data_IF_735656001560
#
_entry.id   IF_735656001560
#
_cell.length_a   1.000
_cell.length_b   1.000
_cell.length_c   1.000
_cell.angle_alpha   90.00
_cell.angle_beta   90.00
_cell.angle_gamma   90.00
#
_symmetry.space_group_name_H-M   'P 1'
#
loop_
_entity.id
_entity.type
_entity.pdbx_description
1 polymer ?
#
# COMPACT_ATOMS: atom_id res chain seq x y z
N UNK A 1 -6.64 10.92 -27.79
CA UNK A 1 -5.55 9.01 -27.15
C UNK A 1 -6.43 9.13 -25.88
N UNK A 2 -6.88 8.31 -25.48
CA UNK A 2 -7.17 7.86 -23.94
C UNK A 2 -5.71 7.98 -23.13
N UNK A 3 -5.45 8.07 -22.31
CA UNK A 3 -4.28 8.36 -21.57
C UNK A 3 -4.52 7.10 -20.50
N UNK A 4 -4.07 5.81 -20.31
CA UNK A 4 -4.13 5.18 -19.25
C UNK A 4 -4.01 5.03 -17.64
N UNK A 5 -3.15 6.07 -17.90
CA UNK A 5 -2.29 6.70 -16.44
C UNK A 5 -2.51 7.70 -16.08
N UNK A 6 -3.85 8.01 -15.03
CA UNK A 6 -4.29 9.41 -14.82
C UNK A 6 -4.15 9.96 -13.40
N UNK A 7 -4.20 11.50 -13.02
CA UNK A 7 -4.71 11.74 -11.80
C UNK A 7 -5.84 10.89 -10.99
N UNK A 8 -5.26 11.07 -9.49
CA UNK A 8 -6.86 10.57 -8.67
C UNK A 8 -6.58 11.49 -7.47
N UNK A 9 -7.82 11.17 -6.60
CA UNK A 9 -7.36 12.06 -5.33
C UNK A 9 -6.76 10.98 -4.35
N UNK A 10 -5.54 11.79 -3.72
CA UNK A 10 -4.46 11.26 -2.84
C UNK A 10 -4.63 12.01 -1.37
N UNK A 11 -4.66 10.95 -0.38
CA UNK A 11 -4.64 10.74 1.13
C UNK A 11 -3.66 11.04 1.35
N UNK A 12 -3.20 12.12 2.27
CA UNK A 12 -1.80 12.21 2.89
C UNK A 12 -1.96 12.41 4.45
N UNK A 13 -1.40 12.15 5.44
CA UNK A 13 -1.64 12.10 6.88
C UNK A 13 -1.38 13.44 7.39
N UNK A 14 -2.69 14.21 8.19
CA UNK A 14 -1.63 15.76 8.68
C UNK A 14 -1.22 15.13 9.76
N UNK A 15 -0.57 16.60 9.78
CA UNK A 15 0.72 16.31 11.31
C UNK A 15 1.28 15.62 11.75
N UNK A 16 2.00 14.14 11.18
CA UNK A 16 2.01 12.39 11.47
C UNK A 16 3.66 12.94 11.49
N UNK A 17 3.74 12.00 12.99
CA UNK A 17 5.28 11.13 12.88
C UNK A 17 5.75 10.63 11.61
N UNK A 18 6.52 10.54 10.88
CA UNK A 18 6.61 10.06 9.73
C UNK A 18 7.55 8.78 10.26
N UNK A 19 7.92 8.59 10.57
CA UNK A 19 8.85 7.52 11.72
C UNK A 19 7.71 6.58 11.66
N UNK A 20 6.96 7.13 12.94
CA UNK A 20 6.00 5.82 13.21
C UNK A 20 4.55 5.66 11.85
N UNK A 21 4.72 6.61 11.01
CA UNK A 21 3.56 6.60 9.97
C UNK A 21 4.09 5.04 8.63
N UNK A 22 5.35 5.65 8.26
CA UNK A 22 5.35 5.03 7.21
C UNK A 22 6.03 3.63 7.58
N UNK A 23 5.81 1.83 7.32
CA UNK A 23 6.35 1.26 7.50
C UNK A 23 6.87 0.27 5.82
N UNK A 24 7.29 -0.37 5.92
CA UNK A 24 7.70 -1.05 4.71
C UNK A 24 6.56 -2.03 3.89
N UNK A 25 6.85 -2.09 2.84
CA UNK A 25 5.56 -3.13 2.41
C UNK A 25 5.49 -4.24 2.67
N UNK A 26 4.31 -5.10 2.77
CA UNK A 26 3.77 -5.76 3.67
C UNK A 26 4.49 -7.14 2.99
N UNK A 27 4.87 -7.08 1.80
CA UNK A 27 5.45 -8.39 1.36
C UNK A 27 7.06 -8.63 1.93
N UNK A 28 7.47 -7.46 2.52
CA UNK A 28 8.91 -7.88 2.92
C UNK A 28 9.10 -8.05 4.34
N UNK A 29 10.36 -8.81 4.65
CA UNK A 29 10.59 -9.58 5.57
C UNK A 29 9.46 -10.97 6.42
N UNK A 30 9.10 -11.87 5.42
CA UNK A 30 7.82 -12.38 5.57
C UNK A 30 8.52 -13.64 6.43
N UNK A 31 10.04 -13.92 6.89
CA UNK A 31 10.15 -15.06 7.59
C UNK A 31 10.61 -14.26 9.20
N UNK A 32 10.69 -13.24 8.95
CA UNK A 32 11.19 -12.40 10.15
C UNK A 32 10.20 -11.68 11.27
N UNK A 33 9.44 -12.60 11.94
CA UNK A 33 8.75 -12.06 12.89
C UNK A 33 9.27 -10.85 14.00
N UNK A 34 10.63 -11.46 14.37
CA UNK A 34 11.06 -10.41 15.17
C UNK A 34 10.80 -9.27 14.49
N UNK A 35 11.36 -8.90 13.39
CA UNK A 35 10.91 -7.32 12.92
C UNK A 35 9.84 -6.93 12.53
N UNK A 36 8.48 -7.79 12.62
CA UNK A 36 7.55 -6.79 13.14
C UNK A 36 7.12 -6.70 13.97
N UNK A 37 7.31 -7.39 15.52
CA UNK A 37 7.47 -7.04 16.56
C UNK A 37 8.40 -6.11 17.02
N UNK A 38 9.13 -5.98 16.51
CA UNK A 38 10.10 -4.41 16.63
C UNK A 38 9.50 -2.89 16.29
N UNK A 39 9.04 -3.21 15.11
CA UNK A 39 8.15 -2.43 14.20
C UNK A 39 7.07 -1.92 15.25
N UNK A 40 5.75 -3.09 15.72
CA UNK A 40 4.94 -2.41 16.34
C UNK A 40 5.16 -1.81 17.83
N UNK A 41 6.04 -2.35 18.16
CA UNK A 41 6.73 -1.61 19.60
C UNK A 41 7.33 0.08 19.25
N UNK A 42 7.74 0.12 18.59
CA UNK A 42 8.54 1.57 17.92
C UNK A 42 6.96 2.38 17.38
N UNK A 43 5.77 1.63 17.06
CA UNK A 43 4.56 2.47 16.40
C UNK A 43 4.23 2.47 17.70
N UNK A 44 3.71 1.95 18.39
CA UNK A 44 2.86 1.52 19.81
C UNK A 44 1.60 2.05 19.60
N UNK A 45 1.35 3.20 19.76
CA UNK A 45 -0.56 3.88 20.00
C UNK A 45 -0.76 4.67 18.73
N UNK A 46 0.56 4.93 18.44
CA UNK A 46 0.22 6.11 16.96
C UNK A 46 -0.26 5.55 16.03
N UNK A 47 -0.89 6.64 14.99
CA UNK A 47 -1.75 5.71 13.87
C UNK A 47 -0.21 5.74 12.95
N UNK A 48 -0.40 4.75 12.13
CA UNK A 48 0.58 3.72 11.28
C UNK A 48 -0.19 3.25 9.88
N UNK A 49 0.96 3.52 8.92
CA UNK A 49 0.00 2.76 8.24
C UNK A 49 0.18 0.93 8.33
N UNK A 50 1.27 0.70 9.15
CA UNK A 50 0.89 -0.73 10.28
C UNK A 50 0.18 -1.26 10.25
N UNK A 51 -1.15 -0.29 11.03
CA UNK A 51 -2.44 -0.26 11.30
C UNK A 51 -3.46 -0.64 10.13
N UNK A 52 -2.92 -0.55 8.34
CA UNK A 52 -3.54 -0.62 7.48
C UNK A 52 -3.49 -1.33 6.67
N UNK A 53 -2.26 -1.97 7.06
CA UNK A 53 -2.00 -3.46 6.28
C UNK A 53 -1.97 -4.38 6.81
N UNK A 54 -1.93 -5.91 5.67
CA UNK A 54 -1.66 -6.92 6.58
C UNK A 54 -0.37 -7.48 6.07
N UNK A 55 0.69 -7.57 6.74
CA UNK A 55 2.05 -8.43 6.19
C UNK A 55 1.66 -9.36 5.92
N UNK A 56 2.87 -10.17 5.08
CA UNK A 56 2.38 -11.54 4.69
C UNK A 56 2.67 -12.55 5.27
N UNK A 57 3.42 -12.28 6.74
CA UNK A 57 3.47 -13.25 8.13
C UNK A 57 2.28 -13.86 8.60
N UNK A 58 1.42 -12.83 8.07
CA UNK A 58 0.41 -13.16 9.10
C UNK A 58 -0.89 -13.62 8.44
N UNK A 59 -0.59 -14.29 6.87
CA UNK A 59 -1.47 -14.70 6.30
C UNK A 59 -2.27 -15.95 6.78
N UNK A 60 -1.24 -16.70 6.61
CA UNK A 60 -1.39 -18.11 7.59
C UNK A 60 -2.34 -18.12 8.77
N UNK A 61 -2.10 -16.87 9.98
CA UNK A 61 -2.69 -17.10 10.87
C UNK A 61 -3.78 -17.53 11.24
N UNK A 62 -4.30 -18.13 12.35
CA UNK A 62 -5.67 -18.38 12.69
C UNK A 62 -6.34 -17.51 12.67
N UNK A 63 -6.07 -16.11 13.02
CA UNK A 63 -6.61 -15.10 13.31
C UNK A 63 -6.40 -13.80 12.19
N UNK A 64 -6.25 -14.09 11.19
CA UNK A 64 -6.42 -13.26 9.93
C UNK A 64 -8.02 -12.47 9.19
N UNK A 65 -8.36 -12.99 9.32
CA UNK A 65 -10.25 -12.57 9.70
C UNK A 65 -9.96 -11.50 10.29
N UNK A 66 -9.80 -11.69 12.02
CA UNK A 66 -10.00 -10.91 12.42
C UNK A 66 -8.52 -9.50 12.81
N UNK A 67 -7.94 -9.79 12.15
CA UNK A 67 -6.61 -8.96 11.40
C UNK A 67 -7.67 -7.70 10.42
N UNK A 68 -7.78 -8.53 9.77
CA UNK A 68 -8.67 -7.96 8.26
C UNK A 68 -9.63 -6.51 9.18
N UNK A 69 -10.36 -7.13 9.81
CA UNK A 69 -11.44 -6.37 10.14
C UNK A 69 -11.05 -5.10 11.05
N UNK A 70 -9.80 -5.89 11.83
CA UNK A 70 -9.01 -4.61 12.76
C UNK A 70 -8.83 -3.38 11.89
N UNK A 71 -8.19 -3.69 10.46
CA UNK A 71 -7.37 -2.88 9.34
C UNK A 71 -8.70 -2.12 8.88
N UNK A 72 -10.14 -2.80 8.57
CA UNK A 72 -10.77 -1.96 8.12
C UNK A 72 -11.26 -0.58 9.16
N UNK A 73 -11.76 -1.18 10.03
CA UNK A 73 -12.17 -0.44 11.47
C UNK A 73 -11.24 0.95 11.42
N UNK A 74 -9.73 0.66 11.19
CA UNK A 74 -8.97 1.67 11.24
C UNK A 74 -9.06 2.27 10.66
N UNK A 75 -8.93 1.93 9.04
CA UNK A 75 -9.11 3.00 8.10
C UNK A 75 -10.75 4.09 7.91
N UNK A 76 -11.62 3.47 8.77
CA UNK A 76 -12.65 3.63 8.82
C UNK A 76 -12.53 5.10 9.54
N UNK A 77 -11.78 4.91 10.97
CA UNK A 77 -11.97 5.41 12.26
C UNK A 77 -11.09 6.90 11.61
N UNK A 78 -9.60 6.64 11.12
CA UNK A 78 -9.31 7.75 10.37
C UNK A 78 -9.63 8.49 9.47
N UNK A 79 -10.21 7.86 8.61
CA UNK A 79 -11.40 8.71 7.31
C UNK A 79 -12.48 9.65 8.59
N UNK A 80 -13.35 9.28 9.55
CA UNK A 80 -13.99 9.74 10.45
C UNK A 80 -13.24 11.05 11.23
N UNK A 81 -12.18 10.32 11.34
CA UNK A 81 -11.72 11.62 12.43
C UNK A 81 -10.64 13.09 11.69
N UNK A 82 -10.94 12.80 10.51
CA UNK A 82 -10.19 14.01 9.22
C UNK A 82 -8.94 13.41 9.48
N UNK A 83 -8.01 12.62 9.77
CA UNK A 83 -6.92 12.13 9.84
C UNK A 83 -6.38 12.94 8.69
N UNK A 84 -6.66 12.73 7.53
CA UNK A 84 -5.93 13.12 5.86
C UNK A 84 -6.40 14.47 5.93
N UNK A 85 -5.38 14.74 5.06
CA UNK A 85 -5.92 16.38 4.14
C UNK A 85 -6.05 15.05 2.22
N UNK A 86 -7.01 15.69 2.00
CA UNK A 86 -7.22 15.03 0.53
C UNK A 86 -6.43 16.20 -0.56
N UNK A 87 -5.87 15.80 -2.03
CA UNK A 87 -5.46 16.61 -2.93
C UNK A 87 -6.32 15.73 -3.87
N UNK A 88 -7.34 16.27 -4.22
CA UNK A 88 -8.18 16.45 -5.41
C UNK A 88 -7.33 16.21 -6.71
N UNK A 89 -7.65 15.64 -7.76
CA UNK A 89 -6.94 15.41 -9.49
C UNK A 89 -5.58 15.28 -9.26
N UNK A 90 -4.66 14.79 -8.46
CA UNK A 90 -3.57 14.76 -8.05
C UNK A 90 -2.59 13.80 -8.54
N UNK A 91 -0.86 13.72 -8.76
CA UNK A 91 -0.29 12.84 -8.88
C UNK A 91 0.78 13.02 -7.62
N UNK A 92 1.17 12.01 -7.58
CA UNK A 92 2.31 11.87 -6.64
C UNK A 92 3.79 11.90 -7.33
N UNK A 93 4.84 12.54 -7.29
CA UNK A 93 5.88 12.66 -7.64
C UNK A 93 6.82 11.84 -6.34
N UNK A 94 7.55 10.79 -6.33
CA UNK A 94 8.48 10.05 -5.60
C UNK A 94 10.07 10.21 -6.13
N UNK A 95 10.66 10.74 -5.04
CA UNK A 95 12.48 11.04 -5.33
C UNK A 95 13.06 9.73 -4.45
N UNK A 96 13.53 8.87 -4.38
CA UNK A 96 14.10 7.93 -3.41
C UNK A 96 15.63 8.11 -3.71
N UNK A 97 16.41 8.60 -2.53
CA UNK A 97 18.10 7.85 -2.88
C UNK A 97 18.64 6.40 -2.23
N UNK A 98 19.03 5.54 -2.79
CA UNK A 98 19.57 4.62 -2.14
C UNK A 98 20.72 4.88 -1.41
N UNK A 99 21.61 3.55 -0.77
CA UNK A 99 22.66 4.22 0.40
C UNK A 99 23.87 3.78 -0.70
N UNK A 100 24.12 3.88 -2.05
CA UNK A 100 24.95 3.39 -2.85
C UNK A 100 25.06 5.75 -3.55
N UNK A 101 23.86 6.22 -2.71
CA UNK A 101 23.59 7.50 -3.32
C UNK A 101 23.04 7.82 -4.77
N UNK A 102 22.43 6.44 -5.80
CA UNK A 102 21.56 6.94 -6.91
C UNK A 102 20.35 7.07 -6.44
N UNK A 103 19.51 8.19 -7.10
CA UNK A 103 18.20 8.68 -6.92
C UNK A 103 17.30 7.89 -7.97
N UNK A 104 16.52 7.44 -7.82
CA UNK A 104 14.96 6.81 -8.37
C UNK A 104 13.94 8.00 -8.09
N UNK A 105 13.59 7.85 -9.11
CA UNK A 105 12.11 9.01 -9.70
C UNK A 105 10.96 8.37 -9.95
N UNK A 106 9.92 8.49 -9.82
CA UNK A 106 8.71 8.54 -10.10
C UNK A 106 7.59 8.75 -10.06
N UNK A 107 6.29 8.47 -10.41
CA UNK A 107 5.38 9.22 -10.28
C UNK A 107 3.82 8.20 -10.16
N UNK A 108 3.60 8.13 -8.96
CA UNK A 108 1.76 7.34 -8.84
C UNK A 108 0.83 8.31 -9.45
N UNK A 109 0.18 7.15 -9.39
CA UNK A 109 -1.31 7.87 -9.75
C UNK A 109 -1.98 6.44 -10.26
N UNK A 110 -3.29 7.10 -10.78
CA UNK A 110 -4.92 5.49 -11.07
C UNK A 110 -4.47 5.11 -12.37
N UNK A 111 -4.14 3.83 -12.57
CA UNK A 111 -4.11 2.98 -14.14
C UNK A 111 -5.32 2.84 -14.51
N UNK A 112 -5.98 2.67 -15.64
CA UNK A 112 -6.85 2.93 -16.42
C UNK A 112 -6.91 1.02 -16.53
N UNK A 113 -7.39 -0.20 -15.62
CA UNK A 113 -7.60 -1.10 -16.09
C UNK A 113 -8.05 -1.98 -17.06
N UNK A 114 -9.26 -1.35 -17.27
CA UNK A 114 -9.54 -1.66 -19.55
C UNK A 114 -8.48 -1.60 -20.41
N UNK A 115 -7.03 -0.60 -19.81
CA UNK A 115 -6.18 -0.24 -20.77
C UNK A 115 -5.36 -1.42 -20.57
N UNK A 116 -5.41 -2.66 -19.84
CA UNK A 116 -4.28 -3.68 -18.85
C UNK A 116 -4.88 -4.49 -19.83
N UNK A 117 -3.54 -5.69 -19.90
CA UNK A 117 -4.62 -7.22 -20.24
C UNK A 117 -2.70 -8.05 -20.27
N UNK A 118 -3.37 -9.21 -19.63
CA UNK A 118 -2.01 -10.36 -19.46
C UNK A 118 -2.33 -11.27 -20.51
N UNK A 119 -3.03 -11.03 -21.51
CA UNK A 119 -2.92 -11.76 -22.63
C UNK A 119 -1.65 -11.75 -23.58
N UNK A 120 -1.02 -12.54 -23.98
CA UNK A 120 0.15 -12.73 -24.76
C UNK A 120 0.06 -12.63 -25.83
N UNK A 121 0.77 -11.05 -26.58
CA UNK A 121 0.41 -10.38 -27.84
C UNK A 121 -0.28 -9.27 -27.53
N UNK A 122 -0.57 -8.87 -26.77
CA UNK A 122 -1.97 -7.73 -26.51
C UNK A 122 -1.20 -6.52 -27.07
N UNK A 123 -1.36 -5.83 -27.42
CA UNK A 123 -1.06 -4.16 -27.84
C UNK A 123 -1.83 -3.04 -26.84
N UNK A 124 -2.22 -3.12 -25.79
CA UNK A 124 -2.60 -2.44 -24.36
C UNK A 124 -1.22 -1.51 -24.13
N UNK A 125 -1.88 -0.25 -24.09
CA UNK A 125 -0.70 0.87 -23.82
C UNK A 125 -0.09 0.32 -22.38
N UNK A 126 -0.71 -0.62 -21.58
CA UNK A 126 0.04 -0.96 -20.29
C UNK A 126 0.02 -2.44 -20.73
N UNK A 127 1.42 -2.66 -19.99
CA UNK A 127 1.89 -4.23 -20.16
C UNK A 127 1.52 -4.60 -18.64
N UNK A 128 1.31 -5.73 -18.32
CA UNK A 128 1.58 -6.20 -17.48
C UNK A 128 3.01 -7.16 -17.43
N UNK A 129 3.59 -7.07 -16.48
CA UNK A 129 5.12 -7.21 -16.10
C UNK A 129 5.16 -8.63 -16.01
N UNK A 130 4.23 -9.15 -14.58
CA UNK A 130 4.47 -10.46 -13.76
C UNK A 130 2.58 -10.79 -12.94
N UNK A 131 2.38 -12.35 -13.33
CA UNK A 131 1.46 -12.63 -12.51
C UNK A 131 1.63 -12.94 -11.01
N UNK A 132 0.61 -12.33 -10.23
CA UNK A 132 0.70 -12.45 -8.68
C UNK A 132 0.33 -13.76 -8.26
N UNK A 133 0.96 -14.04 -7.59
CA UNK A 133 0.98 -15.42 -6.19
C UNK A 133 -0.85 -15.59 -5.84
N UNK A 134 -1.42 -16.37 -6.80
CA UNK A 134 -3.02 -16.14 -6.52
C UNK A 134 -3.37 -16.60 -5.09
N UNK A 135 -2.66 -17.47 -4.27
CA UNK A 135 -3.44 -17.47 -2.87
C UNK A 135 -3.01 -16.06 -2.04
N UNK A 136 -2.17 -15.37 -2.02
CA UNK A 136 -2.55 -13.94 -1.52
C UNK A 136 -3.15 -13.20 -1.71
N UNK A 137 -4.27 -13.65 -2.98
CA UNK A 137 -5.33 -12.40 -3.36
C UNK A 137 -6.51 -12.14 -2.69
N UNK A 138 -6.99 -13.54 -2.26
CA UNK A 138 -8.16 -13.44 -1.20
C UNK A 138 -8.42 -12.48 0.07
N UNK A 139 -7.39 -12.64 1.33
CA UNK A 139 -6.99 -11.89 2.26
C UNK A 139 -6.69 -10.48 1.88
N UNK A 140 -6.06 -10.36 1.09
CA UNK A 140 -6.19 -9.12 0.78
C UNK A 140 -7.08 -8.21 -0.08
N UNK A 141 -7.58 -8.47 -0.78
CA UNK A 141 -9.32 -8.13 -1.48
C UNK A 141 -10.33 -7.81 -0.32
N UNK A 142 -10.33 -8.60 1.04
CA UNK A 142 -10.99 -7.87 1.72
C UNK A 142 -10.33 -6.68 3.07
N UNK A 143 -9.50 -6.23 2.60
CA UNK A 143 -8.78 -4.81 3.23
C UNK A 143 -9.80 -3.91 1.93
N UNK A 144 -10.48 -3.13 2.88
CA UNK A 144 -11.56 -2.21 1.87
C UNK A 144 -10.64 -0.60 1.98
#
# INVERSE_FOLDING_TARGET
MNIPFKKGNILLPKDTDMTKWSVVACDQYTSEPDYWNDVAKIVGDSPSTLNLTLPEIYLEDNNVEERINNINSNMSKLIQENFFVEYPDSMIYLERTQSDGKVREGLMGIVDLEAYSYEQGSQTPIRATEKTVIERIPPRVKIR
#
